data_IF_399632790025
#
_entry.id   IF_399632790025
#
_cell.length_a   1.000
_cell.length_b   1.000
_cell.length_c   1.000
_cell.angle_alpha   90.00
_cell.angle_beta   90.00
_cell.angle_gamma   90.00
#
_symmetry.space_group_name_H-M   'P 1'
#
loop_
_entity.id
_entity.type
_entity.pdbx_description
1 polymer ?
#
# COMPACT_ATOMS: atom_id res chain seq x y z
N UNK A 1 0.61 -26.29 7.73
CA UNK A 1 1.23 -25.07 7.36
C UNK A 1 0.51 -24.05 7.31
N UNK A 2 1.20 -22.94 8.54
CA UNK A 2 0.04 -21.56 8.33
C UNK A 2 0.17 -20.61 7.16
N UNK A 3 -0.73 -20.65 6.60
CA UNK A 3 -1.11 -19.45 5.83
C UNK A 3 -1.03 -18.36 6.41
N UNK A 4 0.13 -18.00 6.38
CA UNK A 4 0.34 -16.34 7.02
C UNK A 4 -1.20 -15.75 6.35
N UNK A 5 -1.78 -15.43 6.99
CA UNK A 5 -3.19 -14.59 6.21
C UNK A 5 -2.92 -12.97 5.99
N UNK A 6 -2.84 -12.94 4.46
CA UNK A 6 -2.44 -11.74 3.87
C UNK A 6 -3.00 -11.04 4.90
N UNK A 7 -3.39 -9.83 5.38
CA UNK A 7 -4.10 -8.85 5.57
C UNK A 7 -5.21 -7.95 4.30
N UNK A 8 -5.99 -7.72 4.67
CA UNK A 8 -6.69 -7.40 3.85
C UNK A 8 -6.82 -5.49 3.56
N UNK A 9 -6.35 -5.44 2.32
CA UNK A 9 -5.35 -3.93 2.07
C UNK A 9 -6.51 -2.81 1.92
N UNK A 10 -7.84 -3.25 2.07
CA UNK A 10 -8.84 -2.03 2.18
C UNK A 10 -8.93 -1.85 3.95
N UNK A 11 -8.63 -2.64 4.99
CA UNK A 11 -8.68 -2.68 5.83
C UNK A 11 -7.49 -2.38 6.89
N UNK A 12 -6.00 -2.94 6.06
CA UNK A 12 -4.67 -2.02 6.48
C UNK A 12 -4.73 -0.22 6.12
N UNK A 13 -5.50 -0.14 4.83
CA UNK A 13 -5.85 1.28 4.25
C UNK A 13 -6.34 2.23 5.43
N UNK A 14 -7.47 1.48 6.25
CA UNK A 14 -8.35 2.11 6.47
C UNK A 14 -7.68 2.47 8.04
N UNK A 15 -6.94 1.57 8.96
CA UNK A 15 -6.42 1.72 9.81
C UNK A 15 -5.26 2.88 9.66
N UNK A 16 -4.35 2.57 8.53
CA UNK A 16 -3.35 3.71 8.16
C UNK A 16 -3.63 4.74 8.05
N UNK A 17 -4.89 5.63 7.65
CA UNK A 17 -5.52 6.66 7.37
C UNK A 17 -6.42 7.07 8.64
N UNK A 18 -6.17 6.67 9.42
CA UNK A 18 -7.38 6.57 10.71
C UNK A 18 -6.79 7.90 11.39
N UNK A 19 -7.65 8.82 11.63
CA UNK A 19 -7.92 10.37 12.35
C UNK A 19 -7.04 10.95 10.86
N UNK A 20 -6.80 10.97 9.77
CA UNK A 20 -6.04 11.27 9.08
C UNK A 20 -7.10 12.29 8.18
N UNK A 21 -6.55 13.27 7.36
CA UNK A 21 -7.49 13.69 6.26
C UNK A 21 -7.76 12.51 4.93
N UNK A 22 -7.24 12.04 4.76
CA UNK A 22 -7.42 10.25 4.09
C UNK A 22 -8.29 9.53 4.52
N UNK A 23 -8.65 9.34 5.95
CA UNK A 23 -10.34 8.70 6.40
C UNK A 23 -11.47 9.15 5.97
N UNK A 24 -11.40 9.94 5.08
CA UNK A 24 -12.88 10.60 4.08
C UNK A 24 -12.65 9.48 2.41
N UNK A 25 -13.94 9.21 2.27
CA UNK A 25 -14.46 8.32 1.11
C UNK A 25 -14.04 9.01 -0.12
N UNK A 26 -14.14 10.38 -0.22
CA UNK A 26 -13.05 11.03 -1.44
C UNK A 26 -11.52 11.16 -1.69
N UNK A 27 -10.97 10.46 -0.64
CA UNK A 27 -9.60 10.67 -0.41
C UNK A 27 -9.43 9.37 -0.38
N UNK A 28 -9.91 8.47 0.32
CA UNK A 28 -9.79 6.93 0.47
C UNK A 28 -10.00 6.05 -0.78
N UNK A 29 -10.71 6.50 -1.20
CA UNK A 29 -11.01 5.48 -2.86
C UNK A 29 -9.38 6.10 -4.22
N UNK A 30 -9.59 7.42 -4.00
CA UNK A 30 -8.20 7.58 -4.78
C UNK A 30 -6.93 7.18 -4.79
N UNK A 31 -6.47 6.83 -3.21
CA UNK A 31 -5.79 6.45 -2.33
C UNK A 31 -5.61 4.57 -2.65
N UNK A 32 -6.17 4.44 -2.54
CA UNK A 32 -6.29 2.92 -2.75
C UNK A 32 -6.47 2.57 -4.26
N UNK A 33 -6.78 3.45 -5.14
CA UNK A 33 -6.51 3.20 -6.56
C UNK A 33 -5.14 2.76 -6.89
N UNK A 34 -4.34 4.69 -6.71
CA UNK A 34 -2.91 4.78 -6.73
C UNK A 34 -1.93 3.46 -6.42
N UNK A 35 -2.42 3.45 -4.75
CA UNK A 35 -2.01 1.78 -4.38
C UNK A 35 -1.69 0.71 -5.44
N UNK A 36 -2.90 -0.05 -5.67
CA UNK A 36 -3.54 -0.64 -6.93
C UNK A 36 -2.50 -0.65 -8.34
N UNK A 37 -2.78 0.47 -8.72
CA UNK A 37 -2.10 0.79 -10.28
C UNK A 37 -0.42 1.16 -9.51
N UNK A 38 0.09 1.39 -9.00
CA UNK A 38 1.63 1.23 -8.89
C UNK A 38 2.05 -0.43 -8.46
N UNK A 39 0.98 -1.59 -7.60
CA UNK A 39 1.06 -2.98 -7.52
C UNK A 39 1.19 -3.68 -8.87
N UNK A 40 0.29 -3.67 -9.60
CA UNK A 40 0.46 -3.58 -11.26
C UNK A 40 1.59 -3.56 -11.92
N UNK A 41 1.98 -2.27 -11.50
CA UNK A 41 3.63 -1.75 -12.76
C UNK A 41 4.43 -2.52 -11.86
N UNK A 42 4.56 -3.22 -11.04
CA UNK A 42 6.00 -4.28 -10.87
C UNK A 42 6.20 -5.03 -11.01
N UNK A 43 7.12 -5.37 -10.96
CA UNK A 43 7.74 -6.99 -10.98
C UNK A 43 6.85 -7.56 -9.77
N UNK A 44 6.35 -8.89 -9.85
CA UNK A 44 5.77 -10.07 -8.92
C UNK A 44 6.61 -10.23 -8.02
N UNK A 45 7.79 -10.00 -7.84
CA UNK A 45 8.69 -10.31 -6.80
C UNK A 45 9.09 -9.37 -5.74
N UNK A 46 8.89 -8.35 -6.05
CA UNK A 46 9.15 -6.68 -5.20
C UNK A 46 8.84 -6.77 -4.09
N UNK A 47 9.23 -6.82 -2.91
CA UNK A 47 8.83 -6.55 -1.54
C UNK A 47 8.36 -5.41 -0.83
N UNK A 48 7.55 -5.18 0.31
CA UNK A 48 6.69 -4.85 1.12
C UNK A 48 7.69 -3.55 1.25
N UNK A 49 8.75 -4.03 2.41
CA UNK A 49 9.95 -3.64 2.30
C UNK A 49 10.94 -2.85 1.64
N UNK A 50 10.94 -2.83 0.57
CA UNK A 50 11.59 -2.45 -0.70
C UNK A 50 10.03 -1.41 -1.02
N UNK A 51 9.19 -1.56 -1.26
CA UNK A 51 7.87 -0.56 -1.38
C UNK A 51 8.26 0.53 -0.42
N UNK A 52 7.87 0.27 0.61
CA UNK A 52 8.37 1.05 1.94
C UNK A 52 9.68 2.27 1.64
N UNK A 53 10.59 1.70 1.79
CA UNK A 53 11.91 2.65 1.44
C UNK A 53 11.14 3.22 0.07
N UNK A 54 11.32 2.78 -0.89
CA UNK A 54 11.26 3.48 -2.53
C UNK A 54 9.97 4.82 -2.07
N UNK A 55 9.12 4.49 -1.93
CA UNK A 55 7.62 5.69 -1.57
C UNK A 55 8.17 6.62 -0.73
N UNK A 56 8.84 6.20 0.75
CA UNK A 56 9.63 7.46 1.32
C UNK A 56 10.45 8.05 0.80
N UNK A 57 11.35 7.18 0.28
CA UNK A 57 12.48 8.11 -1.04
C UNK A 57 11.79 9.05 -2.08
N UNK A 58 10.80 8.79 -2.26
CA UNK A 58 9.93 10.05 -3.10
C UNK A 58 10.38 9.14 -4.45
N UNK A 59 10.96 7.50 -4.77
CA UNK A 59 10.70 7.14 -5.98
C UNK A 59 9.55 7.18 -7.17
N UNK A 60 8.46 6.93 -6.22
CA UNK A 60 7.13 7.09 -6.90
C UNK A 60 6.41 7.80 -6.22
N UNK A 61 5.48 8.55 -6.74
CA UNK A 61 4.47 9.92 -6.93
C UNK A 61 5.63 11.08 -6.07
N UNK A 62 6.53 10.92 -7.33
CA UNK A 62 6.78 12.21 -7.43
C UNK A 62 6.60 14.03 -6.94
N UNK A 63 5.24 13.89 -7.75
CA UNK A 63 4.36 15.23 -7.88
C UNK A 63 3.81 15.47 -6.82
N UNK A 64 3.89 14.47 -5.73
CA UNK A 64 2.52 14.42 -4.79
C UNK A 64 2.86 15.00 -3.46
N UNK A 65 1.76 15.30 -2.66
CA UNK A 65 2.31 16.22 -1.59
C UNK A 65 3.09 14.83 -0.48
N UNK A 66 3.65 15.18 0.77
CA UNK A 66 4.37 14.61 1.28
C UNK A 66 3.48 13.17 2.18
N UNK A 67 2.65 13.91 2.76
CA UNK A 67 1.85 13.13 3.51
C UNK A 67 0.56 12.20 3.19
N UNK A 68 0.40 12.18 1.73
CA UNK A 68 0.17 10.98 0.60
C UNK A 68 0.75 9.74 0.75
N UNK A 69 2.74 10.33 0.20
CA UNK A 69 3.91 9.32 0.51
C UNK A 69 3.31 8.79 1.69
N UNK A 70 3.58 9.21 2.79
CA UNK A 70 3.72 8.96 4.21
C UNK A 70 2.90 8.04 4.33
N UNK A 71 1.45 8.19 4.25
CA UNK A 71 0.47 6.83 3.99
C UNK A 71 0.86 5.51 3.47
N UNK A 72 0.93 5.71 1.88
CA UNK A 72 1.35 4.86 1.57
C UNK A 72 2.54 4.03 1.66
N UNK A 73 3.49 4.56 2.46
CA UNK A 73 4.67 4.05 2.70
C UNK A 73 4.12 2.69 3.83
N UNK A 74 3.19 3.94 4.85
CA UNK A 74 2.78 3.38 6.18
C UNK A 74 2.15 1.90 5.50
N UNK A 75 1.34 2.49 4.82
CA UNK A 75 0.77 1.05 4.00
C UNK A 75 1.34 -0.15 3.38
N UNK A 76 2.75 0.17 2.78
CA UNK A 76 3.22 -1.03 2.95
C UNK A 76 4.26 -1.83 4.29
N UNK A 77 4.64 -0.90 5.25
CA UNK A 77 4.81 -0.68 6.37
C UNK A 77 4.52 -1.91 6.94
N UNK A 78 2.79 -1.54 7.02
CA UNK A 78 1.40 -2.71 7.63
C UNK A 78 2.21 -4.41 7.22
N UNK A 79 2.92 -4.55 6.30
CA UNK A 79 2.72 -6.06 5.63
C UNK A 79 4.01 -6.71 6.01
N UNK A 80 4.24 -8.01 6.17
CA UNK A 80 5.55 -8.64 6.21
C UNK A 80 6.53 -8.42 5.48
N UNK A 81 8.09 -7.79 5.58
CA UNK A 81 8.86 -7.01 4.61
C UNK A 81 8.92 -7.87 3.46
N UNK A 82 8.69 -9.06 3.62
CA UNK A 82 9.09 -9.98 2.60
C UNK A 82 7.76 -10.27 1.54
N UNK A 83 6.21 -9.92 2.17
CA UNK A 83 5.14 -10.12 1.07
C UNK A 83 5.59 -9.17 -0.29
N UNK A 84 5.46 -9.62 -1.44
CA UNK A 84 5.42 -9.30 -2.29
C UNK A 84 4.27 -8.66 -3.03
N UNK A 85 4.93 -7.66 -4.01
CA UNK A 85 4.35 -6.64 -4.96
C UNK A 85 2.89 -7.64 -5.28
N UNK A 86 3.31 -8.75 -6.12
CA UNK A 86 2.53 -9.55 -6.27
C UNK A 86 0.70 -10.70 -5.28
N UNK A 87 1.20 -10.55 -4.50
CA UNK A 87 0.72 -11.44 -3.17
C UNK A 87 -0.54 -10.15 -2.15
N UNK A 88 0.14 -8.88 -2.47
CA UNK A 88 -0.82 -7.83 -2.05
C UNK A 88 -1.36 -7.67 -2.95
N UNK A 89 -1.77 -7.48 -4.16
CA UNK A 89 -2.14 -7.17 -5.18
C UNK A 89 -3.67 -7.91 -5.58
N UNK A 90 -3.01 -9.23 -5.52
CA UNK A 90 -3.83 -10.47 -5.41
C UNK A 90 -5.20 -10.38 -4.11
N UNK A 91 -4.60 -9.78 -2.94
CA UNK A 91 -5.38 -9.72 -1.65
C UNK A 91 -6.71 -8.46 -2.05
N UNK A 92 -6.12 -7.47 -2.86
CA UNK A 92 -6.58 -6.69 -3.34
C UNK A 92 -7.91 -6.82 -4.31
N UNK A 93 -7.34 -7.48 -5.19
CA UNK A 93 -8.28 -8.13 -5.92
C UNK A 93 -9.63 -9.06 -5.86
N UNK A 94 -9.01 -9.66 -4.65
CA UNK A 94 -10.12 -11.01 -4.18
C UNK A 94 -11.12 -10.66 -2.88
N UNK A 95 -10.56 -8.96 -2.89
CA UNK A 95 -11.62 -8.17 -1.51
C UNK A 95 -12.67 -7.85 -2.00
#
# INVERSE_FOLDING_TARGET
>A
MSILEMPNPSDVLAEVVENTCFDKPERFDPLLRDIHSLLQSLASDVTAGNLTKSVRAGVYFLSTPHNRRDVIADFFDSYPIDATAAAILKAMECS
#
